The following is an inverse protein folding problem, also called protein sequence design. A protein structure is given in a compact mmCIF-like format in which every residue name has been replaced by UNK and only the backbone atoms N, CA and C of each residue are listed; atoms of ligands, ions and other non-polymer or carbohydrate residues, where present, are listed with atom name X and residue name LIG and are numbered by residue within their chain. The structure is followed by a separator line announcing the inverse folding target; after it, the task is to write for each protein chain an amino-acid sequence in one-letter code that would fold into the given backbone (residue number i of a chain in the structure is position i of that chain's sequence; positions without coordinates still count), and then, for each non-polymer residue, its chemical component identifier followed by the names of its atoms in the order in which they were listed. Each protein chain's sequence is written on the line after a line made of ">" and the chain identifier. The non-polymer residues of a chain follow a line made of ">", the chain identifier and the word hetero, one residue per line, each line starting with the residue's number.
data_IF_115205536983
#
_entry.id   IF_115205536983
#
_cell.length_a   1.000
_cell.length_b   1.000
_cell.length_c   1.000
_cell.angle_alpha   90.00
_cell.angle_beta   90.00
_cell.angle_gamma   90.00
#
_symmetry.space_group_name_H-M   'P 1'
#
loop_
_entity.id
_entity.type
_entity.pdbx_description
1 polymer ?
#
# COMPACT_ATOMS: atom_id res chain seq x y z
N UNK A 1 -16.99 3.63 3.03
CA UNK A 1 -16.90 2.53 1.99
C UNK A 1 -16.20 3.25 0.80
N UNK A 2 -15.05 2.60 0.67
CA UNK A 2 -13.78 2.65 -0.43
C UNK A 2 -14.61 3.20 -1.76
N UNK A 3 -15.20 2.21 -2.36
CA UNK A 3 -15.24 2.09 -3.33
C UNK A 3 -16.69 3.09 -3.85
N UNK A 4 -17.85 3.46 -2.95
CA UNK A 4 -18.78 4.05 -3.11
C UNK A 4 -19.26 5.11 -1.90
N UNK A 5 -19.85 6.10 -1.85
CA UNK A 5 -20.18 6.63 -3.36
C UNK A 5 -19.00 7.57 -3.83
N UNK A 6 -19.34 8.06 -5.58
CA UNK A 6 -17.71 8.23 -6.26
C UNK A 6 -17.15 9.35 -5.20
N UNK A 7 -17.56 10.20 -4.56
CA UNK A 7 -17.01 11.40 -3.98
C UNK A 7 -16.30 10.92 -2.63
N UNK A 8 -16.29 9.58 -2.23
CA UNK A 8 -15.85 8.88 -1.10
C UNK A 8 -14.38 7.86 -1.72
N UNK A 9 -14.68 7.29 -2.88
CA UNK A 9 -13.66 7.18 -3.35
C UNK A 9 -12.88 7.89 -4.43
N UNK A 10 -13.06 9.25 -4.59
CA UNK A 10 -11.90 10.26 -5.05
C UNK A 10 -11.46 10.60 -4.00
N UNK A 11 -11.93 10.86 -2.92
CA UNK A 11 -11.38 11.30 -1.50
C UNK A 11 -10.21 10.21 -1.04
N UNK A 12 -9.91 9.08 -1.19
CA UNK A 12 -9.75 8.16 -0.71
C UNK A 12 -8.56 7.68 -1.63
N UNK A 13 -8.81 7.89 -2.93
CA UNK A 13 -7.70 8.19 -4.30
C UNK A 13 -6.75 8.99 -4.24
N UNK A 14 -7.16 10.70 -3.69
CA UNK A 14 -6.70 11.99 -3.37
C UNK A 14 -5.60 11.17 -2.25
N UNK A 15 -6.07 10.23 -1.54
CA UNK A 15 -5.12 10.17 -0.09
C UNK A 15 -3.72 9.86 -0.56
N UNK A 16 -3.77 8.70 -1.73
CA UNK A 16 -2.53 8.15 -2.38
C UNK A 16 -1.55 9.23 -3.17
N UNK A 17 -2.56 10.16 -3.83
CA UNK A 17 -1.85 10.78 -5.11
C UNK A 17 -1.49 12.57 -4.30
N UNK A 18 -1.84 13.01 -2.99
CA UNK A 18 -1.58 13.97 -2.05
C UNK A 18 0.05 13.62 -1.77
N UNK A 19 0.36 12.52 -1.48
CA UNK A 19 2.00 11.68 -0.85
C UNK A 19 3.10 11.86 -1.70
N UNK A 20 3.96 12.29 -1.53
CA UNK A 20 5.29 12.43 -2.88
C UNK A 20 5.59 10.96 -2.75
N UNK A 21 6.08 9.80 -1.45
CA UNK A 21 6.18 8.89 -1.21
C UNK A 21 5.23 8.17 -0.62
N UNK A 22 5.21 6.68 -0.96
CA UNK A 22 4.38 5.89 0.34
C UNK A 22 5.55 5.04 0.56
N UNK A 23 5.55 4.22 1.95
CA UNK A 23 5.99 3.53 2.33
C UNK A 23 5.53 2.33 3.40
N UNK A 24 5.78 0.85 3.34
CA UNK A 24 5.50 -0.36 3.45
C UNK A 24 6.48 -0.51 4.48
N UNK A 25 6.48 -0.43 6.03
CA UNK A 25 7.49 -1.20 6.91
C UNK A 25 7.00 -2.12 7.12
N UNK A 26 7.54 -3.43 7.35
CA UNK A 26 7.23 -4.54 7.72
C UNK A 26 7.98 -4.58 8.87
N UNK A 27 7.41 -5.33 10.47
CA UNK A 27 7.75 -5.63 11.54
C UNK A 27 8.20 -7.14 11.57
N UNK A 28 8.81 -7.63 12.35
CA UNK A 28 8.92 -8.73 12.83
C UNK A 28 7.97 -9.51 14.09
N UNK A 29 6.96 -10.68 13.13
CA UNK A 29 6.11 -10.96 14.41
C UNK A 29 6.30 -10.93 16.16
N UNK A 30 7.17 -11.73 16.65
CA UNK A 30 7.80 -11.83 17.69
C UNK A 30 8.10 -10.10 18.22
N UNK A 31 8.76 -9.33 17.80
CA UNK A 31 8.98 -7.99 17.94
C UNK A 31 8.48 -7.04 17.30
N UNK A 32 7.37 -6.52 17.51
CA UNK A 32 6.76 -5.51 16.57
C UNK A 32 7.49 -4.14 16.26
N UNK A 33 8.66 -3.42 17.66
CA UNK A 33 9.11 -2.59 17.39
C UNK A 33 10.66 -2.55 16.52
N UNK A 34 10.94 -4.28 16.13
CA UNK A 34 11.81 -4.26 14.84
C UNK A 34 11.33 -3.85 13.42
N UNK A 35 12.08 -3.42 13.00
CA UNK A 35 11.75 -3.42 11.09
C UNK A 35 12.25 -4.72 11.21
N UNK A 36 12.03 -5.30 9.85
CA UNK A 36 12.58 -6.01 8.89
C UNK A 36 12.71 -5.41 7.43
N UNK A 37 12.06 -4.80 7.30
CA UNK A 37 12.47 -4.08 5.51
C UNK A 37 11.24 -3.16 5.73
N UNK A 38 11.58 -2.08 4.60
CA UNK A 38 10.65 -0.91 4.20
C UNK A 38 10.76 -0.94 2.59
N UNK A 39 9.65 -0.77 2.11
CA UNK A 39 9.89 -1.02 0.74
C UNK A 39 9.19 1.15 -0.05
N UNK A 40 9.78 1.42 -0.27
CA UNK A 40 9.65 2.74 -1.45
C UNK A 40 8.25 2.79 -2.26
N UNK A 41 7.12 3.18 -2.23
CA UNK A 41 6.44 2.81 -2.99
C UNK A 41 6.15 4.32 -4.05
N UNK A 42 5.70 3.98 -5.53
CA UNK A 42 5.63 5.45 -6.15
C UNK A 42 4.43 5.94 -5.52
N UNK A 43 3.99 6.86 -5.69
CA UNK A 43 2.05 7.15 -5.57
C UNK A 43 1.65 6.47 -6.83
N UNK A 44 1.97 7.08 -8.14
CA UNK A 44 1.39 6.17 -8.75
C UNK A 44 1.29 4.71 -9.19
N UNK A 45 2.24 4.00 -8.79
CA UNK A 45 2.24 2.60 -8.62
C UNK A 45 1.13 2.11 -8.18
N UNK A 46 1.28 2.39 -6.93
CA UNK A 46 -0.23 2.19 -5.72
C UNK A 46 -0.93 2.74 -6.51
N UNK A 47 -1.51 3.72 -6.77
CA UNK A 47 -3.06 4.31 -7.19
C UNK A 47 -3.29 3.14 -8.09
N UNK A 48 -2.24 2.71 -9.40
CA UNK A 48 -2.73 1.97 -10.46
C UNK A 48 -3.52 0.53 -9.93
N UNK A 49 -2.46 0.07 -8.81
CA UNK A 49 -3.15 -1.16 -8.53
C UNK A 49 -4.62 -0.78 -7.35
N UNK A 50 -4.71 0.25 -6.66
CA UNK A 50 -5.69 0.51 -6.25
C UNK A 50 -6.45 0.71 -7.00
N UNK A 51 -6.70 1.48 -7.82
CA UNK A 51 -7.91 1.47 -8.95
C UNK A 51 -8.09 -0.41 -9.64
N UNK A 52 -7.36 -0.73 -9.81
CA UNK A 52 -7.46 -2.24 -10.13
C UNK A 52 -7.96 -2.70 -9.40
N UNK A 53 -7.76 -3.11 -7.97
CA UNK A 53 -8.49 -3.88 -7.17
C UNK A 53 -9.63 -3.34 -7.19
N UNK A 54 -10.21 -1.86 -7.03
CA UNK A 54 -11.75 -1.33 -6.56
C UNK A 54 -12.34 -1.79 -7.28
N UNK A 55 -12.00 -1.28 -8.72
CA UNK A 55 -12.58 -1.99 -10.42
C UNK A 55 -12.74 -2.78 -10.23
N UNK A 56 -12.17 -4.37 -10.18
CA UNK A 56 -12.35 -6.04 -10.19
C UNK A 56 -13.21 -6.09 -8.34
N UNK A 57 -13.53 -5.34 -7.82
CA UNK A 57 -14.22 -6.12 -6.44
C UNK A 57 -15.43 -5.97 -7.01
N UNK A 58 -16.62 -6.87 -6.82
CA UNK A 58 -17.94 -6.71 -6.86
C UNK A 58 -18.31 -6.29 -5.66
N UNK A 59 -17.76 -6.22 -4.96
CA UNK A 59 -18.55 -5.85 -3.61
C UNK A 59 -17.76 -4.61 -3.03
N UNK A 60 -18.43 -3.78 -2.32
CA UNK A 60 -18.27 -2.59 -1.81
C UNK A 60 -16.97 -2.36 -0.44
N UNK A 61 -16.50 -2.49 -0.92
CA UNK A 61 -14.85 -2.82 -0.01
C UNK A 61 -14.66 -1.20 0.55
N UNK A 62 -13.94 -1.54 2.42
CA UNK A 62 -13.76 -0.39 2.57
C UNK A 62 -12.39 -0.60 3.26
N UNK A 63 -11.54 -1.56 2.93
CA UNK A 63 -9.82 -1.97 2.83
C UNK A 63 -8.80 -2.03 1.51
N UNK A 64 -7.90 -1.76 1.21
CA UNK A 64 -7.33 -1.78 -0.04
C UNK A 64 -6.23 -2.81 0.41
N UNK A 65 -5.69 -4.00 0.30
CA UNK A 65 -4.59 -4.72 0.63
C UNK A 65 -3.53 -5.00 -0.15
N UNK A 66 -2.43 -4.93 0.27
CA UNK A 66 -1.30 -5.09 -0.38
C UNK A 66 0.03 -6.26 0.46
N UNK A 67 -0.15 -7.13 -0.47
CA UNK A 67 1.12 -8.15 0.21
C UNK A 67 2.66 -8.05 0.11
N UNK A 68 3.08 -8.49 1.03
CA UNK A 68 5.11 -8.47 0.81
C UNK A 68 5.64 -8.32 -0.27
N UNK A 69 4.95 -9.55 -0.61
CA UNK A 69 5.33 -10.23 -2.21
C UNK A 69 5.15 -8.98 -3.67
N UNK A 70 3.92 -8.47 -3.55
CA UNK A 70 3.46 -7.24 -4.29
C UNK A 70 4.43 -5.97 -4.04
N UNK A 71 4.75 -5.94 -2.84
CA UNK A 71 5.40 -4.52 -2.08
C UNK A 71 7.12 -4.60 -2.64
N UNK A 72 7.50 -5.78 -2.97
CA UNK A 72 8.79 -6.12 -3.36
C UNK A 72 9.14 -6.03 -4.79
N UNK A 73 8.02 -6.46 -5.37
CA UNK A 73 7.98 -6.34 -7.00
C UNK A 73 7.91 -5.25 -7.40
N UNK A 74 7.45 -3.85 -6.64
CA UNK A 74 6.70 -2.72 -7.06
C UNK A 74 7.42 -1.72 -6.40
N UNK A 75 8.43 -2.14 -5.32
CA UNK A 75 8.76 -1.16 -4.68
C UNK A 75 10.56 -0.92 -4.63
N UNK A 76 11.26 -0.12 -4.10
CA UNK A 76 12.35 0.26 -3.78
C UNK A 76 12.71 -0.42 -2.43
N UNK A 77 13.57 -1.31 -1.98
CA UNK A 77 13.92 -1.88 -0.89
C UNK A 77 14.88 -0.16 -0.30
N UNK A 78 14.61 0.46 0.39
CA UNK A 78 14.98 1.59 1.23
C UNK A 78 15.60 1.46 2.39
N UNK A 79 15.26 0.39 3.13
CA UNK A 79 15.78 -0.66 4.32
C UNK A 79 15.49 -1.91 4.32
N UNK A 80 16.59 -2.68 4.75
CA UNK A 80 16.29 -4.56 5.07
C UNK A 80 17.14 -4.52 6.66
N UNK A 81 16.92 -5.07 7.51
CA UNK A 81 17.21 -5.42 8.60
C UNK A 81 18.74 -6.52 8.12
N UNK A 82 20.00 -6.82 8.27
CA UNK A 82 20.86 -7.73 8.04
C UNK A 82 21.29 -8.12 8.68
N UNK A 83 20.66 -8.03 9.90
CA UNK A 83 21.19 -8.65 11.28
C UNK A 83 20.15 -10.09 11.52
N UNK A 84 20.98 -11.37 11.63
CA UNK A 84 20.11 -12.66 11.75
C UNK A 84 19.87 -12.40 13.04
#
# INVERSE_FOLDING_TARGET
>A
MFKNPPEKRAESLYRITRNKMIYFAIFYKNDPLKIKVIYAIKPQVLLGETKRQLDRSGNDISHVGFSEEWSEKNGEIVYKDTRK
#
